data_IF_763458691750
#
_entry.id   IF_763458691750
#
_cell.length_a   1.000
_cell.length_b   1.000
_cell.length_c   1.000
_cell.angle_alpha   90.00
_cell.angle_beta   90.00
_cell.angle_gamma   90.00
#
_symmetry.space_group_name_H-M   'P 1'
#
loop_
_entity.id
_entity.type
_entity.pdbx_description
1 polymer ?
#
# COMPACT_ATOMS: atom_id res chain seq x y z
N UNK A 1 -2.17 27.50 -5.10
CA UNK A 1 -2.96 26.35 -4.57
C UNK A 1 -2.80 24.91 -5.37
N UNK A 2 -3.14 25.27 -6.83
CA UNK A 2 -2.93 23.21 -7.60
C UNK A 2 -1.49 22.58 -7.57
N UNK A 3 -0.19 23.89 -7.69
CA UNK A 3 0.47 23.69 -7.78
C UNK A 3 1.37 22.53 -6.03
N UNK A 4 0.99 23.91 -5.29
CA UNK A 4 1.57 22.70 -4.32
C UNK A 4 1.24 21.66 -3.91
N UNK A 5 0.04 20.86 -3.87
CA UNK A 5 -0.23 19.30 -2.96
C UNK A 5 0.58 18.48 -4.55
N UNK A 6 0.74 19.14 -5.95
CA UNK A 6 1.57 18.17 -6.98
C UNK A 6 2.80 18.45 -6.62
N UNK A 7 3.25 19.78 -6.08
CA UNK A 7 5.05 19.79 -5.61
C UNK A 7 5.22 18.55 -4.74
N UNK A 8 4.00 18.77 -3.42
CA UNK A 8 4.55 17.72 -2.16
C UNK A 8 4.37 16.26 -2.89
N UNK A 9 3.73 16.25 -3.54
CA UNK A 9 3.29 14.59 -4.27
C UNK A 9 4.77 14.21 -4.29
N UNK A 10 5.05 15.20 -5.80
CA UNK A 10 6.64 14.79 -6.26
C UNK A 10 7.77 14.68 -5.18
N UNK A 11 8.12 15.47 -4.29
CA UNK A 11 8.76 15.65 -3.49
C UNK A 11 8.95 14.48 -2.34
N UNK A 12 7.57 13.65 -1.92
CA UNK A 12 7.41 12.68 -1.12
C UNK A 12 7.89 11.50 -1.88
N UNK A 13 7.58 11.33 -2.85
CA UNK A 13 7.88 10.05 -4.33
C UNK A 13 9.41 10.19 -4.47
N UNK A 14 10.01 11.60 -4.39
CA UNK A 14 11.69 11.41 -5.00
C UNK A 14 12.25 10.99 -3.48
N UNK A 15 11.63 11.59 -2.51
CA UNK A 15 12.19 11.23 -1.20
C UNK A 15 12.31 9.93 -0.90
N UNK A 16 11.25 9.19 -1.03
CA UNK A 16 11.12 7.57 -1.52
C UNK A 16 11.90 6.82 -2.09
N UNK A 17 12.01 7.15 -2.91
CA UNK A 17 12.89 6.72 -4.21
C UNK A 17 14.68 6.86 -4.02
N UNK A 18 15.30 7.65 -3.44
CA UNK A 18 16.38 8.16 -2.54
C UNK A 18 16.80 7.31 -1.16
N UNK A 19 15.59 7.51 -0.44
CA UNK A 19 16.01 7.22 1.10
C UNK A 19 15.19 6.25 1.57
N UNK A 20 14.18 5.42 1.22
CA UNK A 20 13.08 5.04 1.77
C UNK A 20 12.55 5.40 3.31
N UNK A 21 12.36 4.12 3.94
CA UNK A 21 11.78 4.27 5.22
C UNK A 21 12.75 4.33 5.90
N UNK A 22 12.47 5.27 7.36
CA UNK A 22 12.89 5.66 8.70
C UNK A 22 12.93 4.29 9.36
N UNK A 23 13.88 4.21 10.15
CA UNK A 23 13.79 2.75 11.28
C UNK A 23 12.56 3.08 12.19
N UNK A 24 11.94 2.04 12.74
CA UNK A 24 10.80 1.75 13.07
C UNK A 24 10.69 2.95 14.19
N UNK A 25 11.04 3.13 15.23
CA UNK A 25 11.01 3.78 16.08
C UNK A 25 10.99 5.56 16.06
N UNK A 26 11.22 6.01 14.18
CA UNK A 26 10.94 7.47 13.60
C UNK A 26 9.66 7.10 12.87
N UNK A 27 8.88 6.04 12.68
CA UNK A 27 7.90 5.78 11.46
C UNK A 27 6.36 6.01 11.95
N UNK A 28 5.90 6.62 11.82
CA UNK A 28 4.32 7.23 12.35
C UNK A 28 3.70 5.78 11.90
N UNK A 29 3.55 5.08 10.78
CA UNK A 29 2.94 3.92 10.82
C UNK A 29 3.19 2.80 11.77
N UNK A 30 4.20 2.69 12.53
CA UNK A 30 4.72 1.79 13.58
C UNK A 30 4.17 2.15 14.91
N UNK A 31 4.12 3.56 15.13
CA UNK A 31 3.38 4.21 16.20
C UNK A 31 2.18 3.83 15.94
N UNK A 32 1.12 4.10 14.88
CA UNK A 32 -0.28 3.47 14.78
C UNK A 32 -0.06 1.85 14.99
N UNK A 33 0.74 0.94 14.51
CA UNK A 33 0.70 -0.56 14.95
C UNK A 33 0.66 -0.31 16.30
N UNK A 34 1.69 0.02 17.11
CA UNK A 34 2.04 -0.14 18.41
C UNK A 34 0.23 0.09 19.43
N UNK A 35 -0.03 1.53 18.86
CA UNK A 35 -1.90 1.65 19.31
C UNK A 35 -2.39 0.93 19.29
N UNK A 36 -2.65 0.15 17.90
CA UNK A 36 -3.85 -0.68 17.68
C UNK A 36 -3.39 -1.52 18.33
N UNK A 37 -2.27 -2.25 18.66
CA UNK A 37 -1.97 -3.41 19.10
C UNK A 37 -1.95 -3.13 20.93
N UNK A 38 -1.90 -2.11 21.42
CA UNK A 38 -2.48 -1.87 22.94
C UNK A 38 -4.02 -1.66 23.23
N UNK A 39 -4.55 -1.36 22.13
CA UNK A 39 -5.99 -1.31 21.99
C UNK A 39 -6.80 -2.35 21.77
N UNK A 40 -6.26 -3.52 21.10
CA UNK A 40 -6.97 -4.44 20.78
C UNK A 40 -7.05 -5.39 21.95
N UNK A 41 -6.47 -6.01 22.51
CA UNK A 41 -6.70 -6.65 23.95
C UNK A 41 -7.48 -6.07 24.92
N UNK A 42 -8.02 -4.73 24.87
CA UNK A 42 -9.16 -4.12 25.83
C UNK A 42 -10.28 -4.23 24.91
N UNK A 43 -10.37 -4.45 23.83
CA UNK A 43 -11.35 -4.57 22.85
C UNK A 43 -11.95 -6.04 22.56
N UNK A 44 -11.14 -6.52 23.09
CA UNK A 44 -10.68 -8.21 23.22
C UNK A 44 -12.29 -8.91 24.19
N UNK A 45 -13.46 -8.97 23.60
CA UNK A 45 -14.48 -10.23 24.41
C UNK A 45 -14.97 -11.37 24.00
N UNK A 46 -15.78 -12.40 25.12
CA UNK A 46 -16.12 -13.44 24.71
C UNK A 46 -17.40 -13.03 23.99
N UNK A 47 -17.82 -12.30 24.00
CA UNK A 47 -19.39 -11.76 23.22
C UNK A 47 -19.17 -10.93 21.89
N UNK A 48 -19.62 -11.55 21.07
CA UNK A 48 -19.32 -11.42 19.78
C UNK A 48 -19.93 -10.24 18.98
N UNK A 49 -20.77 -9.65 19.66
CA UNK A 49 -21.11 -8.19 19.24
C UNK A 49 -20.38 -7.24 20.13
N UNK A 50 -20.22 -7.72 21.29
CA UNK A 50 -19.72 -6.68 21.89
C UNK A 50 -17.74 -6.46 21.36
N UNK A 51 -17.31 -7.65 20.87
CA UNK A 51 -16.19 -7.93 19.96
C UNK A 51 -16.23 -6.84 18.84
N UNK A 52 -17.00 -7.07 18.24
CA UNK A 52 -17.02 -6.22 17.07
C UNK A 52 -17.35 -4.81 17.35
N UNK A 53 -17.88 -4.22 18.07
CA UNK A 53 -17.69 -2.92 18.74
C UNK A 53 -16.69 -2.58 18.70
N UNK A 54 -15.89 -3.77 20.09
CA UNK A 54 -14.22 -2.95 20.33
C UNK A 54 -13.80 -2.61 18.90
N UNK A 55 -13.71 -3.75 18.08
CA UNK A 55 -12.96 -3.22 16.16
C UNK A 55 -13.34 -2.09 16.00
N UNK A 56 -14.70 -1.96 16.24
CA UNK A 56 -15.10 -0.16 15.34
C UNK A 56 -14.72 0.67 16.52
N UNK A 57 -14.05 0.40 17.79
CA UNK A 57 -13.96 1.44 18.85
C UNK A 57 -12.25 1.80 18.34
N UNK A 58 -11.81 0.24 18.01
CA UNK A 58 -10.09 0.32 17.61
C UNK A 58 -9.64 1.39 16.75
N UNK A 59 -10.47 1.45 15.54
CA UNK A 59 -10.79 1.78 14.03
C UNK A 59 -10.90 3.21 14.42
N UNK A 60 -12.14 3.72 14.63
CA UNK A 60 -12.75 5.04 15.30
C UNK A 60 -11.55 5.89 16.17
N UNK A 61 -11.04 5.23 17.51
CA UNK A 61 -9.99 5.54 18.66
C UNK A 61 -8.67 6.31 17.76
N UNK A 62 -8.08 4.72 16.87
CA UNK A 62 -7.02 5.28 16.03
C UNK A 62 -6.95 6.53 15.23
N UNK A 63 -7.88 6.54 14.25
CA UNK A 63 -8.46 7.08 13.47
C UNK A 63 -7.96 8.81 14.05
N UNK A 64 -9.04 8.76 15.11
CA UNK A 64 -9.27 10.06 15.77
C UNK A 64 -8.18 10.72 16.44
N UNK A 65 -7.44 9.86 17.21
CA UNK A 65 -5.87 10.12 17.37
C UNK A 65 -5.15 10.85 16.40
N UNK A 66 -4.76 9.90 15.09
CA UNK A 66 -3.98 10.50 14.41
C UNK A 66 -4.56 11.53 13.55
N UNK A 67 -6.07 11.92 13.15
CA UNK A 67 -6.58 12.86 12.72
C UNK A 67 -6.37 13.81 13.42
N UNK A 68 -6.34 13.80 15.10
CA UNK A 68 -6.62 15.03 16.03
C UNK A 68 -4.81 15.66 15.87
N UNK A 69 -4.01 14.75 16.23
CA UNK A 69 -2.55 14.63 15.95
C UNK A 69 -2.00 15.86 14.86
N UNK A 70 -2.64 15.65 13.36
CA UNK A 70 -2.31 16.10 12.66
C UNK A 70 -2.81 17.41 12.23
N UNK A 71 -3.83 17.43 12.67
CA UNK A 71 -5.37 19.16 13.04
C UNK A 71 -4.11 20.11 14.61
N UNK A 72 -3.86 19.19 15.26
CA UNK A 72 -3.03 19.90 16.21
C UNK A 72 -1.51 20.32 15.72
N UNK A 73 -1.08 19.83 14.98
CA UNK A 73 0.26 19.82 14.14
C UNK A 73 0.00 21.29 13.15
N UNK A 74 -1.12 21.11 12.45
CA UNK A 74 -1.10 21.95 11.12
C UNK A 74 -1.68 23.56 12.16
N UNK A 75 -2.68 23.37 12.70
CA UNK A 75 -2.67 24.65 14.04
C UNK A 75 -1.35 24.97 14.87
N UNK A 76 -0.78 24.23 15.37
CA UNK A 76 0.61 24.99 15.74
C UNK A 76 1.44 25.87 14.62
N UNK A 77 1.40 25.11 13.61
CA UNK A 77 2.22 25.60 12.90
C UNK A 77 1.95 27.09 12.09
N UNK A 78 0.71 27.10 11.85
CA UNK A 78 -0.05 28.86 11.43
C UNK A 78 -0.06 29.67 12.58
N UNK A 79 0.48 28.93 13.65
CA UNK A 79 0.43 30.15 15.03
C UNK A 79 2.13 30.49 15.21
N UNK A 80 2.86 29.97 14.64
CA UNK A 80 4.32 29.93 14.88
C UNK A 80 4.60 30.99 14.30
N UNK A 81 4.33 31.71 12.67
CA UNK A 81 4.66 32.84 11.91
C UNK A 81 3.75 32.77 10.90
N UNK A 82 3.32 33.98 10.87
CA UNK A 82 2.88 34.69 9.31
C UNK A 82 3.48 34.89 8.28
N UNK A 83 4.86 34.37 8.19
CA UNK A 83 5.68 34.89 6.84
C UNK A 83 5.60 33.20 6.13
N UNK A 84 6.01 33.60 4.79
CA UNK A 84 6.67 32.64 3.47
C UNK A 84 7.34 31.61 4.51
N UNK A 85 8.22 31.77 5.85
CA UNK A 85 8.72 30.56 6.56
C UNK A 85 7.72 29.48 6.36
N UNK A 86 6.13 29.95 7.15
CA UNK A 86 5.53 29.00 7.48
C UNK A 86 4.99 28.47 5.99
N UNK A 87 5.01 28.69 5.32
CA UNK A 87 4.46 27.90 4.27
C UNK A 87 5.76 26.80 3.92
N UNK A 88 6.81 27.48 3.73
CA UNK A 88 8.17 26.52 3.26
C UNK A 88 7.91 25.52 4.72
N UNK A 89 7.53 25.94 5.61
CA UNK A 89 8.00 25.06 6.98
C UNK A 89 6.73 23.67 6.88
N UNK A 90 5.59 24.30 6.84
CA UNK A 90 4.32 23.60 6.03
C UNK A 90 4.56 22.52 5.50
N UNK A 91 4.72 23.06 4.14
CA UNK A 91 5.77 22.29 3.35
C UNK A 91 6.02 21.29 3.66
N UNK A 92 7.31 21.25 4.01
CA UNK A 92 8.71 20.53 4.42
C UNK A 92 7.49 18.91 4.87
N UNK A 93 7.17 19.54 6.40
CA UNK A 93 6.38 18.50 7.40
C UNK A 93 5.45 18.08 6.49
N UNK A 94 4.55 18.15 5.39
CA UNK A 94 3.56 17.71 5.24
C UNK A 94 4.26 16.54 3.73
N UNK A 95 5.24 16.63 3.19
CA UNK A 95 6.03 16.21 2.32
C UNK A 95 6.70 14.95 3.44
N UNK A 96 7.25 15.19 4.04
CA UNK A 96 7.62 13.98 5.40
C UNK A 96 7.04 13.10 5.65
N UNK A 97 6.24 13.57 6.22
CA UNK A 97 4.70 12.71 6.70
C UNK A 97 4.33 12.29 5.85
N UNK A 98 3.80 12.38 4.29
CA UNK A 98 3.33 11.89 3.12
C UNK A 98 4.37 10.90 2.63
N UNK A 99 5.32 11.23 2.83
CA UNK A 99 6.49 10.15 1.90
C UNK A 99 6.23 8.95 3.64
N UNK A 100 5.74 9.25 4.48
CA UNK A 100 6.27 7.89 5.39
C UNK A 100 4.66 7.28 4.88
N UNK A 101 3.71 7.87 4.64
CA UNK A 101 2.89 6.87 3.91
C UNK A 101 3.11 5.95 2.95
N UNK A 102 4.36 6.12 1.98
CA UNK A 102 4.54 5.74 0.75
C UNK A 102 5.99 4.57 1.14
N UNK A 103 5.64 3.52 0.62
CA UNK A 103 6.77 2.12 0.66
C UNK A 103 7.37 1.56 -0.68
N UNK A 104 8.28 2.05 -1.77
CA UNK A 104 8.09 1.70 -2.61
C UNK A 104 9.49 0.69 -2.26
N UNK A 105 10.55 2.31 -1.60
CA UNK A 105 12.11 1.53 -1.58
C UNK A 105 12.14 0.22 -0.59
N UNK A 106 11.50 0.47 0.75
CA UNK A 106 11.19 -0.28 1.77
C UNK A 106 10.26 -1.62 1.11
N UNK A 107 9.69 -1.34 0.45
CA UNK A 107 9.43 -3.18 -0.54
C UNK A 107 10.55 -3.71 -1.31
N UNK A 108 11.44 -2.45 -2.16
CA UNK A 108 12.28 -3.30 -3.31
C UNK A 108 13.79 -4.02 -2.11
N UNK A 109 13.92 -3.15 -0.89
CA UNK A 109 14.55 -3.12 0.27
C UNK A 109 14.16 -5.28 0.71
N UNK A 110 13.17 -5.65 0.92
CA UNK A 110 12.29 -6.72 1.50
C UNK A 110 12.27 -7.86 0.38
N UNK A 111 12.08 -7.09 -0.94
CA UNK A 111 12.28 -8.15 -1.94
C UNK A 111 13.73 -8.56 -2.39
N UNK A 112 14.73 -7.05 -2.45
CA UNK A 112 15.93 -7.67 -2.43
C UNK A 112 16.68 -9.15 -1.28
N UNK A 113 16.38 -8.68 0.04
CA UNK A 113 16.74 -9.72 0.98
C UNK A 113 15.85 -10.88 0.52
N UNK A 114 14.96 -11.12 0.13
CA UNK A 114 14.86 -12.84 -0.05
C UNK A 114 15.55 -12.93 -1.49
N UNK A 115 15.36 -12.31 -2.39
CA UNK A 115 16.59 -12.83 -3.69
C UNK A 115 18.10 -13.18 -2.84
N UNK A 116 18.61 -12.49 -2.45
CA UNK A 116 19.84 -12.45 -1.98
C UNK A 116 20.02 -13.75 -1.36
N UNK A 117 19.03 -14.28 -0.70
CA UNK A 117 18.74 -15.46 0.12
C UNK A 117 18.38 -16.91 -0.92
N UNK A 118 18.29 -16.29 -1.95
CA UNK A 118 17.96 -17.83 -3.20
C UNK A 118 19.10 -17.71 -3.69
N UNK A 119 19.20 -16.45 -4.28
CA UNK A 119 21.00 -17.07 -4.21
C UNK A 119 22.17 -17.21 -4.16
N UNK A 120 22.29 -17.14 -2.58
CA UNK A 120 22.87 -17.92 -1.91
C UNK A 120 22.28 -19.51 -1.53
N UNK A 121 21.18 -19.93 -2.14
CA UNK A 121 20.57 -21.05 -2.24
C UNK A 121 20.09 -21.60 -0.46
N UNK A 122 19.41 -20.57 -0.40
CA UNK A 122 19.44 -20.59 1.13
C UNK A 122 17.71 -20.44 1.20
N UNK A 123 16.99 -21.82 1.06
CA UNK A 123 15.51 -21.34 0.99
C UNK A 123 14.99 -21.02 2.23
N UNK A 124 15.16 -21.69 3.31
CA UNK A 124 14.74 -21.36 4.90
C UNK A 124 15.10 -19.88 4.44
N UNK A 125 15.91 -19.18 4.98
CA UNK A 125 16.21 -17.56 5.20
C UNK A 125 15.27 -16.41 4.44
N UNK A 126 15.18 -17.75 2.67
CA UNK A 126 14.43 -17.08 2.00
C UNK A 126 12.70 -16.93 1.80
N UNK A 127 12.54 -17.94 2.90
CA UNK A 127 11.14 -18.36 3.14
C UNK A 127 11.07 -17.38 4.43
N UNK A 128 11.73 -17.09 5.71
CA UNK A 128 11.86 -16.31 6.71
C UNK A 128 11.78 -14.69 6.21
N UNK A 129 12.81 -14.42 5.19
CA UNK A 129 12.44 -12.73 4.76
C UNK A 129 11.29 -12.91 3.85
N UNK A 130 10.84 -13.79 3.59
CA UNK A 130 9.14 -13.63 2.46
C UNK A 130 7.93 -13.57 3.18
N UNK A 131 8.10 -14.00 4.83
CA UNK A 131 7.21 -14.28 5.89
C UNK A 131 6.95 -12.87 6.16
N UNK A 132 8.21 -11.62 6.27
CA UNK A 132 7.93 -10.28 6.82
C UNK A 132 6.80 -9.62 5.75
N UNK A 133 7.18 -9.86 4.01
CA UNK A 133 5.85 -9.16 3.22
C UNK A 133 4.75 -9.74 2.92
N UNK A 134 4.60 -11.21 3.21
CA UNK A 134 3.21 -11.81 3.23
C UNK A 134 2.15 -12.39 3.38
N UNK A 135 0.67 -11.96 3.38
CA UNK A 135 -0.30 -12.49 4.42
C UNK A 135 -0.58 -13.99 3.86
N UNK A 136 0.40 -14.98 3.95
CA UNK A 136 -0.28 -16.45 3.87
C UNK A 136 0.83 -17.04 4.84
N UNK A 137 0.43 -18.02 5.12
CA UNK A 137 1.22 -19.42 5.89
C UNK A 137 2.73 -19.81 4.85
N UNK A 138 3.78 -19.59 4.93
CA UNK A 138 5.02 -19.68 4.36
C UNK A 138 5.98 -20.82 4.67
N UNK A 139 5.10 -21.62 5.64
CA UNK A 139 5.62 -23.24 5.55
C UNK A 139 5.90 -24.46 4.49
N UNK A 140 6.88 -25.01 3.86
CA UNK A 140 7.23 -25.80 3.25
C UNK A 140 6.72 -25.33 1.96
N UNK A 141 7.46 -23.83 1.54
CA UNK A 141 6.91 -23.61 0.22
C UNK A 141 8.56 -23.62 -0.52
N UNK A 142 8.10 -24.17 -1.89
CA UNK A 142 9.79 -24.27 -2.94
C UNK A 142 10.33 -23.12 -3.19
N UNK A 143 11.14 -22.92 -4.27
CA UNK A 143 11.66 -21.67 -4.59
C UNK A 143 10.57 -20.72 -5.48
N UNK A 144 10.07 -21.74 -5.96
CA UNK A 144 8.86 -21.08 -7.04
C UNK A 144 7.76 -19.99 -6.19
N UNK A 145 7.18 -21.21 -5.59
CA UNK A 145 6.14 -20.30 -4.53
C UNK A 145 6.93 -19.13 -3.85
N UNK A 146 7.82 -19.54 -3.37
CA UNK A 146 8.78 -17.94 -2.40
C UNK A 146 8.57 -16.91 -3.96
N UNK A 147 9.20 -16.86 -5.06
CA UNK A 147 9.23 -16.00 -5.92
C UNK A 147 7.45 -15.35 -6.59
N UNK A 148 6.48 -16.53 -6.56
CA UNK A 148 5.24 -16.43 -6.69
C UNK A 148 4.45 -15.47 -5.40
N UNK A 149 5.42 -15.84 -4.07
CA UNK A 149 4.60 -15.06 -3.29
C UNK A 149 5.37 -13.25 -3.20
N UNK A 150 6.53 -13.49 -3.69
CA UNK A 150 7.37 -11.79 -3.56
C UNK A 150 6.57 -11.00 -4.69
N UNK A 151 5.96 -11.83 -6.02
CA UNK A 151 5.70 -11.14 -7.04
C UNK A 151 3.73 -10.55 -6.32
N UNK A 152 3.19 -11.25 -5.55
CA UNK A 152 2.25 -11.34 -5.27
C UNK A 152 2.18 -9.77 -4.21
N UNK A 153 3.11 -9.89 -3.52
CA UNK A 153 3.57 -8.81 -2.41
C UNK A 153 3.62 -7.40 -3.61
N UNK A 154 4.71 -7.45 -4.33
CA UNK A 154 5.28 -6.16 -5.06
C UNK A 154 3.80 -5.71 -5.90
N UNK A 155 2.72 -6.34 -6.64
CA UNK A 155 1.49 -5.89 -6.93
C UNK A 155 0.84 -5.56 -5.94
N UNK A 156 0.82 -6.34 -4.66
CA UNK A 156 -0.45 -5.52 -3.41
C UNK A 156 0.13 -4.36 -2.99
N UNK A 157 1.49 -4.27 -2.58
CA UNK A 157 1.64 -3.16 -2.11
C UNK A 157 2.13 -1.89 -3.06
N UNK A 158 1.89 -2.23 -4.05
CA UNK A 158 1.79 -1.44 -5.14
C UNK A 158 0.26 -0.21 -5.11
N UNK A 159 -0.58 -0.88 -4.52
CA UNK A 159 -1.90 -0.27 -3.87
C UNK A 159 -1.78 -0.12 -2.25
N UNK A 160 -1.60 -0.72 -1.70
CA UNK A 160 -1.43 -0.37 -0.43
C UNK A 160 -0.25 0.29 0.26
N UNK A 161 0.75 0.52 -0.74
CA UNK A 161 2.47 1.27 0.19
C UNK A 161 2.35 2.05 -0.93
N UNK A 162 1.81 3.14 -1.84
CA UNK A 162 1.92 3.48 -2.96
C UNK A 162 0.64 4.22 -3.53
N UNK A 163 -0.43 3.71 -4.43
CA UNK A 163 -1.21 4.58 -5.03
C UNK A 163 -2.25 5.01 -4.20
N UNK A 164 -2.91 3.96 -3.03
CA UNK A 164 -4.25 4.51 -2.07
C UNK A 164 -4.24 5.28 -1.35
N UNK A 165 -2.72 5.31 -0.83
CA UNK A 165 -1.89 6.94 0.37
C UNK A 165 -2.45 8.00 -0.83
N UNK A 166 -1.47 7.84 -1.89
CA UNK A 166 -1.74 8.53 -3.20
C UNK A 166 -3.01 9.32 -3.71
N UNK A 167 -3.85 8.55 -3.36
CA UNK A 167 -5.46 8.51 -3.74
C UNK A 167 -5.83 9.57 -3.17
N UNK A 168 -6.02 9.06 -1.75
CA UNK A 168 -6.70 9.98 -0.33
C UNK A 168 -5.90 10.79 -0.37
N UNK A 169 -4.59 11.42 -0.63
CA UNK A 169 -3.75 12.52 -0.20
C UNK A 169 -4.69 13.38 -1.59
N UNK A 170 -5.14 12.89 -2.99
CA UNK A 170 -5.24 13.89 -3.38
C UNK A 170 -6.69 14.62 -3.55
N UNK A 171 -7.70 13.39 -2.32
CA UNK A 171 -9.04 13.69 -2.31
C UNK A 171 -9.03 14.61 -1.21
N UNK A 172 -8.00 14.02 0.16
CA UNK A 172 -8.20 14.83 1.12
C UNK A 172 -7.19 15.14 2.17
N UNK A 173 -6.27 15.96 1.48
CA UNK A 173 -4.43 16.09 1.57
C UNK A 173 -4.71 14.93 2.92
N UNK A 174 -3.22 15.56 3.76
CA UNK A 174 -2.44 14.66 4.66
C UNK A 174 -3.60 14.00 5.71
N UNK A 175 -4.39 14.27 6.18
CA UNK A 175 -5.79 13.61 6.79
C UNK A 175 -6.13 12.39 6.28
N UNK A 176 -6.78 12.36 4.73
CA UNK A 176 -6.65 11.56 3.94
C UNK A 176 -5.78 10.37 3.65
N UNK A 177 -4.49 10.50 3.44
CA UNK A 177 -3.70 9.61 3.33
C UNK A 177 -3.42 8.86 4.74
N UNK A 178 -3.17 9.61 5.50
CA UNK A 178 -2.95 8.86 7.03
C UNK A 178 -4.43 7.95 7.47
N UNK A 179 -5.38 8.33 7.25
CA UNK A 179 -6.69 7.82 7.64
C UNK A 179 -6.94 6.22 6.66
N UNK A 180 -6.34 6.36 5.45
CA UNK A 180 -5.84 5.13 4.24
C UNK A 180 -4.89 4.35 4.99
N UNK A 181 -3.63 5.12 5.78
CA UNK A 181 -2.66 4.00 6.17
C UNK A 181 -2.83 3.50 7.76
N UNK A 182 -4.12 4.28 8.48
CA UNK A 182 -4.83 3.64 9.55
C UNK A 182 -5.08 2.55 9.73
N UNK A 183 -6.34 2.59 8.28
CA UNK A 183 -7.10 0.97 8.41
C UNK A 183 -6.52 0.29 7.50
N UNK A 184 -5.43 0.69 6.88
CA UNK A 184 -4.77 -0.73 5.82
C UNK A 184 -3.79 -1.05 7.30
N UNK A 185 -3.15 -0.12 8.15
CA UNK A 185 -2.25 -0.90 9.19
C UNK A 185 -3.35 -2.20 10.12
N UNK A 186 -4.47 -1.32 10.41
CA UNK A 186 -5.77 -2.15 11.17
C UNK A 186 -5.49 -3.58 10.14
N UNK A 187 -6.27 -3.64 9.09
CA UNK A 187 -6.17 -5.16 7.97
C UNK A 187 -4.89 -5.62 8.19
N UNK A 188 -3.68 -5.42 8.22
CA UNK A 188 -2.43 -6.12 7.95
C UNK A 188 -2.24 -6.36 9.40
N UNK A 189 -2.86 -6.13 10.49
CA UNK A 189 -2.35 -6.25 11.96
C UNK A 189 -3.59 -7.28 12.54
N UNK A 190 -4.82 -7.28 12.60
CA UNK A 190 -6.19 -7.61 12.76
C UNK A 190 -7.23 -8.00 11.99
N UNK A 191 -7.22 -7.51 10.79
CA UNK A 191 -7.98 -8.20 9.89
C UNK A 191 -7.78 -9.79 9.22
N UNK A 192 -7.03 -10.50 9.92
CA UNK A 192 -7.04 -12.41 9.34
C UNK A 192 -8.07 -12.24 10.14
N UNK A 193 -8.89 -13.79 9.39
CA UNK A 193 -9.95 -14.69 9.41
C UNK A 193 -10.20 -15.56 10.43
N UNK A 194 -9.30 -15.34 11.12
CA UNK A 194 -9.08 -16.61 12.41
C UNK A 194 -9.68 -16.23 14.03
N UNK A 195 -9.89 -17.88 14.32
CA UNK A 195 -10.99 -17.27 15.57
C UNK A 195 -10.52 -16.72 16.38
N UNK A 196 -9.09 -15.70 16.44
CA UNK A 196 -8.83 -14.43 17.43
C UNK A 196 -9.30 -13.51 16.83
N UNK A 197 -9.12 -12.93 15.75
CA UNK A 197 -9.71 -11.85 14.75
C UNK A 197 -10.56 -12.21 14.31
N UNK A 198 -11.66 -12.50 13.81
CA UNK A 198 -12.93 -12.49 12.83
C UNK A 198 -13.62 -11.48 13.60
N UNK A 199 -13.70 -11.38 14.20
CA UNK A 199 -14.93 -10.34 15.09
C UNK A 199 -14.41 -8.85 15.05
N UNK A 200 -13.01 -8.96 15.73
CA UNK A 200 -12.62 -7.65 16.24
C UNK A 200 -12.29 -7.16 15.09
N UNK A 201 -11.54 -7.58 14.25
CA UNK A 201 -10.78 -6.90 12.90
C UNK A 201 -12.03 -6.94 11.85
N UNK A 202 -12.87 -7.48 11.96
CA UNK A 202 -13.80 -7.75 10.81
C UNK A 202 -14.37 -6.42 10.19
N UNK A 203 -14.49 -4.87 10.91
CA UNK A 203 -14.58 -3.34 10.66
C UNK A 203 -13.53 -2.86 9.84
N UNK A 204 -12.43 -3.02 10.39
CA UNK A 204 -11.15 -2.71 9.39
C UNK A 204 -10.47 -3.18 8.27
N UNK A 205 -10.72 -4.46 8.49
CA UNK A 205 -10.72 -5.23 7.08
C UNK A 205 -11.71 -4.95 5.56
N UNK A 206 -13.02 -5.11 6.50
CA UNK A 206 -14.15 -3.95 5.63
C UNK A 206 -13.65 -2.75 5.13
N UNK A 207 -13.44 -1.90 6.04
CA UNK A 207 -12.85 -0.46 5.47
C UNK A 207 -12.31 -0.28 4.37
N UNK A 208 -10.67 -1.59 5.20
CA UNK A 208 -9.96 -1.88 4.04
C UNK A 208 -10.37 -1.76 2.15
N UNK A 209 -11.22 -3.30 2.62
CA UNK A 209 -11.75 -3.67 1.11
C UNK A 209 -12.68 -2.26 0.46
N UNK A 210 -13.41 -1.72 0.83
CA UNK A 210 -13.85 -0.37 0.51
C UNK A 210 -13.15 0.59 -0.17
N UNK A 211 -11.96 1.28 1.20
CA UNK A 211 -11.21 2.07 0.34
C UNK A 211 -9.92 1.47 -0.78
N UNK A 212 -9.84 0.50 -0.74
CA UNK A 212 -9.20 -0.64 -1.84
C UNK A 212 -9.74 -0.29 -3.07
N UNK A 213 -11.26 -0.38 -3.01
CA UNK A 213 -11.71 -0.75 -4.54
C UNK A 213 -11.49 -0.05 -5.61
N UNK A 214 -11.30 1.60 -5.27
CA UNK A 214 -11.07 2.21 -6.19
C UNK A 214 -9.50 2.38 -6.86
N UNK A 215 -8.69 2.17 -5.84
CA UNK A 215 -7.57 2.30 -6.10
C UNK A 215 -6.77 0.83 -6.66
N UNK A 216 -7.38 -0.37 -6.14
CA UNK A 216 -6.72 -1.09 -7.03
C UNK A 216 -6.94 -1.75 -8.80
N UNK A 217 -8.45 -0.87 -8.98
CA UNK A 217 -8.79 -1.32 -10.38
C UNK A 217 -7.91 0.15 -11.16
N UNK A 218 -7.63 0.98 -10.51
CA UNK A 218 -7.11 2.02 -11.40
C UNK A 218 -4.99 1.90 -11.32
N UNK A 219 -4.88 1.01 -10.12
CA UNK A 219 -3.26 0.80 -10.50
C UNK A 219 -3.43 -0.21 -11.40
N UNK A 220 -4.17 -1.53 -11.38
CA UNK A 220 -3.75 -2.08 -12.42
C UNK A 220 -3.94 -2.00 -13.78
N UNK A 221 -5.01 -0.77 -14.17
CA UNK A 221 -5.32 -0.52 -15.26
C UNK A 221 -3.71 0.66 -15.57
N UNK A 222 -3.25 1.60 -14.97
CA UNK A 222 -1.76 1.94 -14.95
C UNK A 222 -0.56 1.06 -15.10
N UNK A 223 -0.64 -0.30 -14.30
CA UNK A 223 -0.18 -1.24 -14.75
C UNK A 223 0.05 -1.64 -16.39
N UNK A 224 -0.92 -1.48 -16.82
CA UNK A 224 -0.66 -2.43 -18.37
C UNK A 224 0.41 -0.64 -18.97
N UNK A 225 -0.59 0.20 -18.84
CA UNK A 225 0.18 1.50 -19.35
C UNK A 225 1.89 1.34 -19.05
N UNK A 226 2.21 0.70 -18.07
CA UNK A 226 3.86 0.84 -17.58
C UNK A 226 4.47 -0.80 -18.09
N UNK A 227 3.27 -1.63 -18.54
CA UNK A 227 4.13 -2.72 -19.27
C UNK A 227 4.24 -2.28 -20.71
N UNK A 228 3.28 -1.39 -21.03
CA UNK A 228 3.66 -0.58 -22.62
C UNK A 228 4.67 -0.37 -22.72
N UNK A 229 5.21 0.61 -21.65
CA UNK A 229 5.90 1.71 -21.53
C UNK A 229 7.25 0.80 -21.88
N UNK A 230 7.71 -0.29 -20.80
CA UNK A 230 8.60 -1.25 -20.78
C UNK A 230 8.79 -2.04 -21.51
N UNK A 231 8.26 -2.43 -22.74
CA UNK A 231 7.67 -3.33 -23.66
C UNK A 231 7.74 -4.62 -23.25
N UNK A 232 6.86 -4.70 -22.34
CA UNK A 232 6.19 -6.17 -21.39
C UNK A 232 5.13 -6.26 -22.37
N UNK A 233 4.32 -7.17 -22.14
CA UNK A 233 3.14 -7.68 -22.77
C UNK A 233 1.79 -7.07 -22.14
N UNK A 234 1.34 -5.81 -22.65
CA UNK A 234 0.33 -5.13 -22.07
C UNK A 234 -0.87 -5.63 -22.44
N UNK A 235 -0.73 -6.55 -23.65
CA UNK A 235 -2.08 -7.18 -24.01
C UNK A 235 -2.27 -8.28 -23.12
N UNK A 236 -1.73 -8.94 -22.92
CA UNK A 236 -1.84 -10.35 -21.95
C UNK A 236 -2.21 -9.67 -20.77
N UNK A 237 -1.47 -8.58 -20.56
CA UNK A 237 -1.75 -7.90 -18.95
C UNK A 237 -3.19 -7.49 -18.56
N UNK A 238 -3.84 -6.70 -19.65
CA UNK A 238 -5.27 -6.49 -19.94
C UNK A 238 -6.16 -7.76 -19.90
N UNK A 239 -5.82 -8.74 -20.46
CA UNK A 239 -6.47 -9.84 -20.66
C UNK A 239 -6.36 -10.62 -19.33
N UNK A 240 -5.45 -10.83 -18.84
CA UNK A 240 -5.34 -11.35 -17.64
C UNK A 240 -6.19 -10.82 -16.52
N UNK A 241 -5.87 -9.29 -16.51
CA UNK A 241 -6.37 -8.56 -15.15
C UNK A 241 -7.81 -8.79 -15.44
N UNK A 242 -8.46 -8.67 -17.01
CA UNK A 242 -10.22 -9.09 -16.72
C UNK A 242 -10.46 -10.09 -16.35
N UNK A 243 -9.74 -11.17 -16.87
CA UNK A 243 -10.03 -12.55 -16.57
C UNK A 243 -9.85 -13.06 -15.29
N UNK A 244 -8.79 -13.09 -14.48
CA UNK A 244 -8.35 -13.43 -13.13
C UNK A 244 -8.61 -12.40 -12.20
N UNK A 245 -8.66 -11.43 -12.37
CA UNK A 245 -8.72 -10.12 -10.78
C UNK A 245 -9.42 -10.21 -9.91
N UNK A 246 -10.91 -11.19 -10.59
CA UNK A 246 -11.52 -11.94 -8.76
C UNK A 246 -11.69 -12.85 -8.56
N UNK A 247 -10.58 -13.81 -9.19
CA UNK A 247 -9.92 -15.39 -8.62
C UNK A 247 -9.29 -15.27 -7.08
N UNK A 248 -8.67 -14.28 -6.45
CA UNK A 248 -8.49 -14.03 -5.59
C UNK A 248 -9.53 -13.82 -4.15
N UNK A 249 -8.97 -13.96 -3.10
CA UNK A 249 -10.21 -13.64 -1.88
C UNK A 249 -10.35 -12.55 -1.55
N UNK A 250 -8.95 -11.30 -1.88
CA UNK A 250 -9.64 -10.18 -1.76
C UNK A 250 -10.27 -9.62 -3.27
N UNK A 251 -11.00 -8.99 -2.90
CA UNK A 251 -11.50 -8.13 -3.91
C UNK A 251 -10.64 -7.52 -4.69
N UNK A 252 -9.32 -6.95 -3.86
CA UNK A 252 -8.88 -5.95 -4.65
C UNK A 252 -7.48 -6.11 -5.18
N UNK A 253 -7.11 -7.09 -4.41
CA UNK A 253 -5.85 -7.48 -4.88
C UNK A 253 -5.45 -8.07 -6.49
N UNK A 254 -6.66 -9.07 -6.35
CA UNK A 254 -6.44 -9.95 -7.75
C UNK A 254 -6.17 -8.83 -9.19
N UNK A 255 -6.64 -7.78 -9.11
CA UNK A 255 -6.21 -7.05 -9.76
C UNK A 255 -5.12 -6.26 -10.36
N UNK A 256 -4.36 -5.82 -9.31
CA UNK A 256 -2.70 -5.29 -9.68
C UNK A 256 -1.83 -6.75 -9.61
N UNK A 257 -2.30 -8.18 -9.40
CA UNK A 257 -1.60 -9.43 -9.04
C UNK A 257 -1.96 -9.35 -11.09
N UNK A 258 -3.12 -10.07 -11.36
CA UNK A 258 -3.12 -10.43 -12.51
C UNK A 258 -2.90 -9.80 -13.76
N UNK A 259 -2.91 -8.15 -13.31
CA UNK A 259 -2.08 -7.32 -14.48
C UNK A 259 -0.83 -7.36 -14.92
N UNK A 260 0.15 -8.02 -13.55
CA UNK A 260 1.67 -8.16 -13.03
C UNK A 260 1.87 -9.32 -13.80
N UNK A 261 1.06 -10.34 -13.38
CA UNK A 261 1.23 -11.42 -13.97
C UNK A 261 1.21 -11.74 -15.67
N UNK A 262 0.19 -11.20 -16.28
CA UNK A 262 -0.15 -11.11 -17.51
C UNK A 262 1.34 -10.25 -18.05
N UNK A 263 1.42 -9.27 -18.03
CA UNK A 263 2.70 -8.61 -17.89
C UNK A 263 3.79 -8.78 -18.17
N UNK A 264 4.50 -9.75 -17.39
CA UNK A 264 5.63 -10.46 -16.93
C UNK A 264 5.53 -11.90 -17.68
N UNK A 265 4.54 -12.44 -18.27
CA UNK A 265 3.79 -13.53 -19.22
C UNK A 265 3.97 -14.71 -18.54
N UNK A 266 3.79 -14.67 -17.08
CA UNK A 266 4.12 -15.62 -15.83
C UNK A 266 2.99 -16.28 -14.97
N UNK A 267 2.89 -16.89 -14.40
CA UNK A 267 1.63 -17.29 -13.12
C UNK A 267 1.95 -17.10 -11.51
N UNK A 268 1.05 -16.43 -11.00
CA UNK A 268 1.61 -16.66 -9.37
C UNK A 268 0.40 -17.31 -9.11
N UNK A 269 0.80 -18.29 -8.12
CA UNK A 269 0.35 -19.35 -7.73
C UNK A 269 0.48 -19.27 -6.44
N UNK A 270 -0.77 -19.15 -5.34
CA UNK A 270 -0.74 -19.63 -4.12
C UNK A 270 -1.94 -20.89 -3.91
N UNK A 271 -0.82 -21.91 -3.48
CA UNK A 271 -1.55 -23.31 -2.91
C UNK A 271 -2.91 -23.40 -2.75
N UNK A 272 -3.81 -24.12 -3.55
CA UNK A 272 -4.88 -24.14 -2.53
C UNK A 272 -5.79 -23.50 -2.60
N UNK A 273 -5.42 -22.07 -3.44
CA UNK A 273 -6.59 -20.96 -3.31
C UNK A 273 -6.64 -20.48 -4.57
N UNK A 274 -5.51 -19.69 -5.18
CA UNK A 274 -5.68 -19.55 -6.95
C UNK A 274 -4.33 -19.71 -7.81
N UNK A 275 -4.54 -19.18 -9.08
CA UNK A 275 -3.31 -19.44 -10.07
C UNK A 275 -4.30 -18.03 -10.92
N UNK A 276 -3.63 -16.97 -11.30
CA UNK A 276 -2.99 -16.16 -11.85
C UNK A 276 -2.54 -16.08 -13.56
N UNK A 277 -2.77 -15.55 -14.64
CA UNK A 277 -2.01 -15.61 -15.58
C UNK A 277 -1.80 -17.01 -16.43
N UNK A 278 -0.96 -16.73 -17.39
CA UNK A 278 -0.90 -18.28 -18.64
C UNK A 278 0.22 -18.80 -18.45
N UNK A 279 1.23 -18.13 -18.47
CA UNK A 279 2.64 -18.70 -18.21
C UNK A 279 3.49 -19.52 -17.35
N UNK A 280 4.54 -19.86 -17.35
CA UNK A 280 4.83 -20.80 -16.93
C UNK A 280 5.18 -20.64 -15.48
N UNK A 281 5.36 -21.89 -14.98
CA UNK A 281 5.39 -21.65 -12.93
C UNK A 281 6.90 -21.35 -12.82
N UNK A 282 7.38 -21.18 -13.45
CA UNK A 282 8.99 -21.49 -13.42
C UNK A 282 9.35 -19.97 -12.85
N UNK A 283 9.65 -19.12 -12.08
CA UNK A 283 9.69 -18.01 -12.04
C UNK A 283 11.04 -17.94 -11.55
N UNK A 284 11.55 -16.70 -12.45
CA UNK A 284 13.39 -15.99 -12.08
C UNK A 284 13.28 -15.33 -11.57
N UNK A 285 14.47 -14.26 -11.40
CA UNK A 285 14.62 -13.18 -10.31
C UNK A 285 14.77 -12.09 -11.17
N UNK A 286 14.81 -12.59 -12.63
CA UNK A 286 14.58 -11.67 -13.59
C UNK A 286 12.73 -10.89 -13.53
N UNK A 287 12.21 -11.45 -13.79
CA UNK A 287 10.27 -11.41 -13.18
C UNK A 287 10.41 -10.60 -12.07
N UNK A 288 11.29 -10.94 -10.98
CA UNK A 288 11.13 -10.02 -9.78
C UNK A 288 11.97 -8.61 -9.83
N UNK A 289 12.84 -8.22 -10.84
CA UNK A 289 13.45 -7.06 -11.25
C UNK A 289 12.73 -6.46 -11.98
N UNK A 290 12.04 -7.22 -13.26
CA UNK A 290 10.68 -6.36 -14.05
C UNK A 290 9.62 -5.98 -12.98
N UNK A 291 9.43 -6.81 -12.07
CA UNK A 291 8.17 -6.25 -11.24
C UNK A 291 8.35 -4.78 -10.45
N UNK A 292 9.24 -5.02 -9.75
CA UNK A 292 10.16 -3.79 -9.48
C UNK A 292 10.20 -2.63 -10.05
N UNK A 293 10.45 -3.00 -11.25
CA UNK A 293 10.79 -1.65 -12.06
C UNK A 293 9.35 -1.05 -12.49
N UNK A 294 8.41 -1.91 -13.03
CA UNK A 294 6.87 -1.97 -12.84
C UNK A 294 6.27 -1.33 -11.96
N UNK A 295 6.35 -1.45 -10.88
CA UNK A 295 5.59 -0.83 -9.75
C UNK A 295 6.82 0.92 -9.61
N UNK A 296 7.85 0.98 -9.87
CA UNK A 296 8.63 2.12 -9.87
C UNK A 296 7.34 3.15 -10.81
N UNK A 297 7.45 2.48 -12.32
CA UNK A 297 7.21 3.22 -12.90
C UNK A 297 5.26 3.59 -13.01
N UNK A 298 4.86 2.48 -12.87
CA UNK A 298 3.05 2.61 -12.23
C UNK A 298 3.17 3.81 -11.20
N UNK A 299 3.84 3.74 -10.10
CA UNK A 299 4.02 4.95 -9.21
C UNK A 299 3.91 6.06 -9.65
N UNK A 300 5.03 6.40 -11.03
CA UNK A 300 5.59 8.08 -11.53
C UNK A 300 4.08 8.21 -12.51
N UNK A 301 3.38 6.93 -13.29
CA UNK A 301 2.27 7.22 -13.89
C UNK A 301 1.15 7.38 -13.48
N UNK A 302 1.04 6.95 -11.88
CA UNK A 302 -0.50 6.76 -11.26
C UNK A 302 -0.24 8.41 -10.75
N UNK A 303 0.97 8.90 -10.29
CA UNK A 303 0.58 10.33 -9.97
C UNK A 303 0.53 11.56 -11.08
N UNK A 304 1.40 11.02 -12.71
CA UNK A 304 0.92 11.99 -13.75
C UNK A 304 -0.87 11.71 -13.93
N UNK A 305 -1.09 10.36 -14.26
CA UNK A 305 -2.52 10.12 -15.21
C UNK A 305 -3.40 10.05 -14.02
N UNK A 306 -3.29 10.08 -12.74
CA UNK A 306 -4.29 10.22 -11.46
C UNK A 306 -4.70 11.10 -10.72
N UNK A 307 -3.54 11.22 -10.22
CA UNK A 307 -3.19 12.04 -9.05
C UNK A 307 -3.27 13.96 -9.21
N UNK A 308 -2.41 14.22 -10.39
CA UNK A 308 -2.69 16.01 -10.93
C UNK A 308 -3.97 15.73 -11.79
N UNK A 309 -4.87 14.87 -12.52
CA UNK A 309 -5.93 15.64 -12.47
C UNK A 309 -6.93 15.60 -11.50
N UNK A 310 -7.12 14.61 -10.50
CA UNK A 310 -7.79 14.89 -9.26
C UNK A 310 -7.78 15.61 -8.81
N UNK A 311 -6.39 16.30 -8.24
CA UNK A 311 -6.03 17.59 -7.87
C UNK A 311 -6.53 18.51 -8.44
N UNK A 312 -6.16 18.87 -9.92
CA UNK A 312 -6.65 20.08 -10.75
C UNK A 312 -7.84 20.28 -10.64
N UNK A 313 -8.89 18.53 -11.19
CA UNK A 313 -10.35 19.08 -10.98
C UNK A 313 -10.60 19.60 -9.59
N UNK A 314 -10.44 19.48 -8.49
CA UNK A 314 -10.75 19.67 -7.54
C UNK A 314 -10.71 20.97 -6.63
N UNK A 315 -9.06 21.71 -7.31
CA UNK A 315 -8.79 22.99 -6.83
C UNK A 315 -9.45 23.91 -8.04
N UNK A 316 -9.79 23.84 -8.98
CA UNK A 316 -11.01 24.59 -10.14
C UNK A 316 -12.35 24.41 -9.30
N UNK A 317 -13.03 23.42 -8.51
CA UNK A 317 -14.07 23.56 -7.43
C UNK A 317 -13.95 24.18 -6.27
N UNK A 318 -13.05 24.82 -6.09
CA UNK A 318 -12.06 25.48 -5.06
C UNK A 318 -12.63 24.69 -3.71
N UNK A 319 -12.31 23.40 -3.66
CA UNK A 319 -11.87 22.05 -2.32
C UNK A 319 -10.50 22.38 -1.69
N UNK A 320 -9.42 22.68 -2.38
CA UNK A 320 -8.11 23.42 -2.23
C UNK A 320 -7.93 24.47 -1.35
N UNK A 321 -9.34 25.05 -0.99
CA UNK A 321 -9.33 26.67 -0.88
C UNK A 321 -9.47 26.80 0.89
N UNK A 322 -9.10 25.51 1.14
CA UNK A 322 -8.95 25.08 3.04
C UNK A 322 -8.25 24.07 3.11
N UNK A 323 -8.03 23.96 2.44
CA UNK A 323 -7.18 22.53 2.93
C UNK A 323 -5.68 22.90 2.96
#
# INVERSE_FOLDING_TARGET
>A
MILEPIVIVAFALGIDFVFGDPKNKYHPTAWIGTLIAKLTPLAKNQNMYVEKLGGIFVVVITVGVVVTLLLILDTGISLLTTDWVTIVVSGVVVVILLKTTIAIRGMEKHVKAVLESLDQNNLDMAITNLSMIVKRNTKNLDKTHVISGVLESISENTVDGVTGPLFYFALFGLPGAFVYRVINTVDSMIGYKTDIFKNIGWFGATCDTILNYIPSRLTGLVMIISAAILQNNWKESYKIMIRDGKKTESHNAGYPMAALAGALETKFEKINHYKLGNGEIILTTEHVNSALTMMKLTSILFFGLVIIPIITVLSLVGWWIHA
#
